data_IF_529761019356
#
_entry.id   IF_529761019356
#
_cell.length_a   1.000
_cell.length_b   1.000
_cell.length_c   1.000
_cell.angle_alpha   90.00
_cell.angle_beta   90.00
_cell.angle_gamma   90.00
#
_symmetry.space_group_name_H-M   'P 1'
#
loop_
_entity.id
_entity.type
_entity.pdbx_description
1 polymer ?
#
# COMPACT_ATOMS: atom_id res chain seq x y z
N UNK A 1 -7.05 -32.24 -6.64
CA UNK A 1 -6.91 -30.90 -5.96
C UNK A 1 -7.46 -30.34 -7.32
N UNK A 2 -9.11 -29.98 -7.18
CA UNK A 2 -8.97 -28.86 -8.61
C UNK A 2 -8.41 -27.42 -8.29
N UNK A 3 -7.42 -27.04 -9.39
CA UNK A 3 -7.07 -25.60 -9.10
C UNK A 3 -8.58 -24.30 -9.68
N UNK A 4 -9.25 -23.72 -8.66
CA UNK A 4 -10.13 -22.99 -9.52
C UNK A 4 -10.24 -22.51 -10.97
N UNK A 5 -10.87 -22.51 -11.83
CA UNK A 5 -10.76 -22.04 -13.21
C UNK A 5 -10.41 -20.37 -12.62
N UNK A 6 -9.69 -19.81 -13.60
CA UNK A 6 -9.59 -18.34 -13.13
C UNK A 6 -10.95 -17.37 -14.40
N UNK A 7 -11.73 -17.55 -14.34
CA UNK A 7 -12.92 -16.18 -14.90
C UNK A 7 -12.29 -15.04 -14.92
N UNK A 8 -11.14 -14.82 -16.30
CA UNK A 8 -11.19 -13.44 -16.32
C UNK A 8 -12.49 -12.40 -16.49
N UNK A 9 -12.23 -11.37 -15.85
CA UNK A 9 -13.38 -10.22 -16.19
C UNK A 9 -12.27 -8.94 -15.62
N UNK A 10 -13.20 -7.43 -16.25
CA UNK A 10 -13.13 -6.30 -16.37
C UNK A 10 -12.77 -6.06 -14.97
N UNK A 11 -13.47 -7.09 -14.11
CA UNK A 11 -13.90 -6.58 -12.14
C UNK A 11 -12.75 -7.29 -11.87
N UNK A 12 -12.19 -8.05 -12.47
CA UNK A 12 -10.98 -8.50 -11.45
C UNK A 12 -9.57 -8.00 -12.02
N UNK A 13 -9.68 -7.22 -13.19
CA UNK A 13 -8.32 -6.99 -13.59
C UNK A 13 -8.20 -5.59 -13.11
N UNK A 14 -9.62 -4.52 -12.88
CA UNK A 14 -9.28 -3.60 -12.30
C UNK A 14 -9.09 -4.05 -10.67
N UNK A 15 -9.46 -4.72 -9.71
CA UNK A 15 -9.27 -4.74 -8.97
C UNK A 15 -7.74 -5.56 -8.61
N UNK A 16 -7.12 -6.22 -9.48
CA UNK A 16 -5.48 -6.49 -9.42
C UNK A 16 -4.71 -4.94 -9.90
N UNK A 17 -5.33 -4.32 -10.53
CA UNK A 17 -4.86 -2.85 -11.25
C UNK A 17 -4.88 -2.19 -9.30
N UNK A 18 -5.98 -1.93 -8.56
CA UNK A 18 -6.30 -1.30 -7.28
C UNK A 18 -5.13 -1.98 -6.40
N UNK A 19 -5.06 -3.03 -6.87
CA UNK A 19 -4.17 -4.06 -5.98
C UNK A 19 -2.25 -3.84 -5.70
N UNK A 20 -2.42 -3.31 -7.19
CA UNK A 20 -0.95 -2.97 -7.40
C UNK A 20 -0.69 -1.20 -7.18
N UNK A 21 -1.32 -0.73 -7.01
CA UNK A 21 -1.64 0.61 -6.80
C UNK A 21 -1.45 0.76 -5.23
N UNK A 22 -1.67 0.33 -4.24
CA UNK A 22 -1.45 0.07 -2.97
C UNK A 22 -0.43 -0.43 -2.73
N UNK A 23 0.09 -1.29 -3.45
CA UNK A 23 1.82 -2.02 -2.89
C UNK A 23 2.63 -0.81 -3.32
N UNK A 24 2.73 -0.07 -4.52
CA UNK A 24 3.48 0.86 -5.12
C UNK A 24 3.37 2.01 -4.34
N UNK A 25 2.13 2.59 -3.91
CA UNK A 25 1.95 3.79 -2.64
C UNK A 25 2.76 3.43 -1.22
N UNK A 26 2.37 2.17 -0.82
CA UNK A 26 2.85 1.58 0.20
C UNK A 26 4.45 1.70 0.25
N UNK A 27 5.26 1.35 -0.99
CA UNK A 27 6.61 1.00 -1.19
C UNK A 27 7.29 2.82 -1.27
N UNK A 28 6.43 3.74 -2.14
CA UNK A 28 7.00 4.89 -1.76
C UNK A 28 6.88 5.84 -0.49
N UNK A 29 5.85 5.32 0.35
CA UNK A 29 5.49 6.00 1.88
C UNK A 29 7.02 5.22 2.48
N UNK A 30 7.49 4.07 2.23
CA UNK A 30 8.51 3.33 3.09
C UNK A 30 9.84 4.32 2.55
N UNK A 31 10.10 4.82 1.29
CA UNK A 31 10.89 5.98 1.18
C UNK A 31 10.74 7.01 1.67
N UNK A 32 9.95 7.53 1.94
CA UNK A 32 9.61 8.87 2.60
C UNK A 32 9.73 8.69 4.16
N UNK A 33 9.69 7.67 4.64
CA UNK A 33 9.65 7.77 6.14
C UNK A 33 11.22 7.99 7.01
N UNK A 34 11.05 8.77 7.90
CA UNK A 34 12.26 9.78 8.42
C UNK A 34 11.63 9.41 9.84
N UNK A 35 10.39 8.48 10.76
CA UNK A 35 10.41 8.14 11.66
C UNK A 35 11.45 7.71 12.71
N UNK A 36 11.61 7.62 14.03
CA UNK A 36 11.97 6.53 14.83
C UNK A 36 11.99 5.30 15.21
N UNK A 37 12.68 4.10 15.70
CA UNK A 37 12.22 3.39 16.09
C UNK A 37 11.16 3.18 17.17
N UNK A 38 10.25 2.40 17.13
CA UNK A 38 8.73 2.69 18.01
C UNK A 38 8.97 1.48 19.18
N UNK A 39 8.97 1.31 20.47
CA UNK A 39 8.91 0.75 21.53
C UNK A 39 8.17 -0.82 20.92
N UNK A 40 9.07 -1.76 21.07
CA UNK A 40 8.42 -3.27 20.61
C UNK A 40 8.67 -3.31 19.06
N UNK A 41 9.93 -2.71 18.21
CA UNK A 41 10.11 -2.88 17.08
C UNK A 41 10.74 -4.34 16.08
N UNK A 42 10.95 -5.15 17.47
CA UNK A 42 12.28 -5.99 17.42
C UNK A 42 11.23 -7.20 16.47
N UNK A 43 11.99 -7.87 15.48
CA UNK A 43 10.98 -8.89 14.91
C UNK A 43 10.07 -8.73 13.67
N UNK A 44 9.63 -7.56 13.65
CA UNK A 44 8.00 -7.40 12.82
C UNK A 44 8.05 -8.11 11.18
N UNK A 45 9.73 -7.34 10.91
CA UNK A 45 9.95 -7.67 9.49
C UNK A 45 10.01 -9.52 9.35
N UNK A 46 11.12 -9.77 10.22
CA UNK A 46 10.92 -11.31 10.36
C UNK A 46 10.48 -12.21 10.51
N UNK A 47 9.40 -12.21 11.46
CA UNK A 47 8.17 -12.72 11.48
C UNK A 47 7.15 -12.87 10.10
N UNK A 48 6.91 -11.43 9.69
CA UNK A 48 6.03 -11.63 8.31
C UNK A 48 6.94 -12.50 7.46
N UNK A 49 8.23 -12.30 6.77
CA UNK A 49 9.02 -12.82 6.10
C UNK A 49 8.93 -14.44 6.57
N UNK A 50 9.00 -15.05 7.67
CA UNK A 50 8.68 -16.53 7.34
C UNK A 50 7.23 -16.84 7.42
N UNK A 51 6.67 -16.26 7.84
CA UNK A 51 4.85 -16.38 7.55
C UNK A 51 4.87 -16.42 6.14
N UNK A 52 5.25 -15.56 5.67
CA UNK A 52 5.12 -15.52 3.90
C UNK A 52 5.88 -16.82 3.63
N UNK A 53 6.89 -17.03 3.68
CA UNK A 53 7.97 -18.18 2.95
C UNK A 53 6.71 -19.53 3.16
N UNK A 54 6.56 -19.58 4.82
CA UNK A 54 5.29 -21.09 4.77
C UNK A 54 3.98 -20.67 4.16
N UNK A 55 3.84 -19.79 3.81
CA UNK A 55 2.03 -19.85 3.20
C UNK A 55 2.41 -20.12 1.71
N UNK A 56 3.80 -19.82 1.14
CA UNK A 56 4.05 -20.10 -0.43
C UNK A 56 4.60 -21.65 -0.15
N UNK A 57 5.18 -22.05 0.59
CA UNK A 57 5.43 -23.58 0.63
C UNK A 57 4.60 -24.09 0.99
N UNK A 58 2.94 -24.19 1.07
CA UNK A 58 2.05 -24.34 1.21
C UNK A 58 1.60 -24.52 -0.65
N UNK A 59 1.77 -25.05 -1.03
CA UNK A 59 1.57 -25.20 -2.75
C UNK A 59 1.44 -23.88 -3.71
N UNK A 60 2.33 -23.04 -2.94
CA UNK A 60 1.86 -21.52 -3.53
C UNK A 60 1.16 -20.84 -3.17
N UNK A 61 0.37 -21.26 -2.34
CA UNK A 61 -1.14 -20.34 -1.95
C UNK A 61 -0.40 -18.63 -1.72
N UNK A 62 -0.75 -18.10 -2.94
CA UNK A 62 -0.83 -16.78 -3.36
C UNK A 62 -2.08 -16.18 -3.09
N UNK A 63 -3.41 -16.37 -2.87
CA UNK A 63 -4.27 -15.73 -1.98
C UNK A 63 -4.03 -15.48 -0.81
N UNK A 64 -3.47 -16.38 0.22
CA UNK A 64 -3.14 -16.42 1.27
C UNK A 64 -1.77 -15.29 1.41
N UNK A 65 -0.94 -15.59 0.56
CA UNK A 65 0.65 -14.39 1.11
C UNK A 65 -0.05 -13.15 0.68
N UNK A 66 -1.21 -13.05 -0.48
CA UNK A 66 -1.80 -11.66 -0.79
C UNK A 66 -2.43 -11.27 0.69
N UNK A 67 -3.58 -12.02 1.52
CA UNK A 67 -3.56 -11.05 2.65
C UNK A 67 -2.79 -10.94 3.69
N UNK A 68 -1.80 -12.33 3.58
CA UNK A 68 -0.67 -11.44 4.41
C UNK A 68 -0.11 -9.84 4.22
N UNK A 69 0.36 -10.03 2.82
CA UNK A 69 1.26 -8.73 1.92
C UNK A 69 0.35 -7.52 2.82
N UNK A 70 -1.42 -7.35 2.86
CA UNK A 70 -1.93 -6.55 3.00
C UNK A 70 -2.52 -6.29 4.17
N UNK A 71 -2.31 -7.43 5.21
CA UNK A 71 -2.34 -7.22 6.66
C UNK A 71 -0.94 -6.52 7.35
N UNK A 72 0.08 -7.06 6.53
CA UNK A 72 1.08 -6.46 6.99
C UNK A 72 1.27 -4.88 6.39
N UNK A 73 0.86 -4.18 5.33
CA UNK A 73 1.03 -3.05 4.98
C UNK A 73 0.28 -1.83 5.71
N UNK A 74 -1.05 -2.80 6.44
CA UNK A 74 -2.05 -1.92 6.97
C UNK A 74 -1.20 -1.89 8.64
N UNK A 75 -0.48 -2.74 9.03
CA UNK A 75 0.17 -2.52 10.46
C UNK A 75 0.94 -1.65 10.35
N UNK A 76 2.22 -1.39 8.95
CA UNK A 76 3.34 -0.79 8.78
C UNK A 76 2.88 0.37 8.94
N UNK A 77 1.92 1.00 7.52
CA UNK A 77 1.01 2.32 7.70
C UNK A 77 0.78 2.93 8.90
N UNK A 78 0.46 1.73 9.92
CA UNK A 78 -0.44 2.71 11.19
C UNK A 78 0.87 3.59 11.76
N UNK A 79 2.22 2.53 11.55
CA UNK A 79 3.58 2.58 12.23
C UNK A 79 4.12 3.94 11.43
N UNK A 80 3.59 3.79 10.32
CA UNK A 80 4.56 5.35 9.85
C UNK A 80 3.88 6.45 10.33
N UNK A 81 1.91 6.56 10.20
CA UNK A 81 1.14 7.76 10.32
C UNK A 81 1.47 7.78 12.10
N UNK A 82 1.88 7.24 12.93
CA UNK A 82 2.21 7.04 14.08
C UNK A 82 3.52 7.59 14.21
N UNK A 83 4.55 7.71 13.29
CA UNK A 83 5.88 7.98 13.46
C UNK A 83 6.92 7.30 14.25
N UNK A 84 6.64 5.78 14.27
CA UNK A 84 7.06 4.76 14.53
C UNK A 84 7.81 3.93 14.09
N UNK A 85 7.89 3.86 12.93
CA UNK A 85 8.55 3.42 11.92
C UNK A 85 10.00 4.09 11.70
N UNK A 86 11.19 3.34 12.10
CA UNK A 86 12.73 3.96 11.68
C UNK A 86 12.55 4.10 10.43
N UNK A 87 13.43 4.80 9.85
CA UNK A 87 14.52 5.04 8.26
C UNK A 87 14.78 3.48 8.01
N UNK A 88 15.59 2.55 8.93
CA UNK A 88 16.46 1.55 8.72
C UNK A 88 15.39 0.62 8.70
N UNK A 89 14.00 0.55 9.18
CA UNK A 89 12.87 -0.23 9.37
C UNK A 89 12.62 -0.22 8.46
N UNK A 90 12.73 0.62 7.41
CA UNK A 90 11.18 1.25 6.42
C UNK A 90 12.24 0.61 5.82
N UNK A 91 13.64 0.88 5.36
CA UNK A 91 14.48 0.32 4.46
C UNK A 91 14.66 -1.35 4.11
N UNK A 92 14.50 -2.22 5.61
CA UNK A 92 14.74 -3.65 5.60
C UNK A 92 13.02 -4.15 4.68
N UNK A 93 12.06 -3.41 5.19
CA UNK A 93 11.04 -3.40 4.40
C UNK A 93 11.03 -3.48 3.18
N UNK A 94 11.28 -2.58 2.16
CA UNK A 94 11.54 -1.97 0.96
C UNK A 94 12.46 -3.35 0.33
N UNK A 95 13.43 -3.35 1.07
CA UNK A 95 14.43 -4.33 0.44
C UNK A 95 13.65 -5.94 -0.17
N UNK A 96 12.74 -6.34 1.55
CA UNK A 96 12.54 -7.62 1.17
C UNK A 96 11.14 -7.66 0.02
N UNK A 97 10.42 -6.36 -0.04
CA UNK A 97 9.83 -6.28 -1.30
C UNK A 97 10.03 -6.72 -2.61
N UNK A 98 11.58 -5.76 -2.62
CA UNK A 98 12.35 -6.42 -3.95
C UNK A 98 12.74 -7.71 -4.21
N UNK A 99 13.19 -8.77 -3.35
CA UNK A 99 13.68 -9.72 -3.27
C UNK A 99 12.81 -10.34 -3.58
N UNK A 100 11.44 -10.16 -3.20
CA UNK A 100 10.10 -11.00 -3.37
C UNK A 100 9.85 -11.00 -4.99
N UNK A 101 10.07 -9.34 -5.73
CA UNK A 101 9.68 -9.50 -6.60
C UNK A 101 10.55 -9.53 -7.77
N UNK A 102 12.07 -10.12 -7.62
CA UNK A 102 12.70 -11.16 -8.28
C UNK A 102 11.90 -12.39 -8.54
N UNK A 103 11.21 -12.90 -7.56
CA UNK A 103 10.13 -14.10 -8.04
C UNK A 103 8.79 -13.79 -9.04
N UNK A 104 8.34 -12.70 -8.63
CA UNK A 104 6.74 -12.31 -8.96
C UNK A 104 6.72 -11.31 -10.00
N UNK A 105 7.55 -10.65 -10.15
CA UNK A 105 8.12 -9.63 -11.34
C UNK A 105 6.63 -9.13 -11.48
N UNK A 106 5.96 -8.73 -10.27
CA UNK A 106 4.88 -7.69 -10.62
C UNK A 106 4.72 -6.21 -10.20
N UNK A 107 5.99 -5.75 -9.86
CA UNK A 107 6.26 -4.19 -9.63
C UNK A 107 7.47 -3.44 -10.43
N UNK A 108 6.85 -2.80 -10.69
CA UNK A 108 8.19 -1.76 -11.02
C UNK A 108 9.05 -0.91 -10.59
N UNK A 109 9.97 -1.68 -9.99
CA UNK A 109 11.00 -0.80 -8.94
C UNK A 109 11.48 0.79 -9.67
N UNK A 110 11.41 0.52 -11.18
CA UNK A 110 11.99 1.95 -11.81
C UNK A 110 10.32 3.37 -11.31
N UNK A 111 9.63 2.89 -11.92
CA UNK A 111 8.50 3.77 -11.66
C UNK A 111 8.42 4.55 -9.98
N UNK A 112 8.68 3.63 -9.19
CA UNK A 112 8.45 3.41 -8.05
C UNK A 112 9.36 4.04 -7.35
N UNK A 113 10.73 4.41 -8.00
CA UNK A 113 11.98 4.85 -7.66
C UNK A 113 11.74 6.12 -8.06
N UNK A 114 10.77 6.34 -9.42
CA UNK A 114 11.18 7.57 -10.19
C UNK A 114 10.40 8.83 -9.79
N UNK A 115 10.12 10.05 -9.93
CA UNK A 115 9.56 11.00 -9.27
C UNK A 115 7.86 11.12 -10.00
N UNK A 116 7.36 10.10 -10.56
CA UNK A 116 6.42 9.78 -10.87
C UNK A 116 5.45 9.82 -9.35
N UNK A 117 5.02 11.40 -9.10
CA UNK A 117 3.88 11.28 -8.58
C UNK A 117 2.77 10.68 -8.39
N UNK A 118 1.91 10.42 -7.25
CA UNK A 118 0.71 10.26 -7.29
C UNK A 118 -0.15 10.48 -8.54
N UNK A 119 -0.97 9.12 -8.58
CA UNK A 119 -1.68 8.85 -9.79
C UNK A 119 -2.06 9.95 -10.18
N UNK A 120 -2.09 10.70 -11.39
CA UNK A 120 -2.60 12.29 -11.97
C UNK A 120 -4.64 12.14 -11.39
N UNK A 121 -5.00 10.97 -11.42
CA UNK A 121 -6.29 10.43 -10.87
C UNK A 121 -6.56 11.25 -9.53
N UNK A 122 -5.78 10.51 -8.66
CA UNK A 122 -6.16 10.84 -7.42
C UNK A 122 -5.26 12.64 -6.90
N UNK A 123 -4.28 12.63 -7.64
CA UNK A 123 -3.92 14.34 -6.87
C UNK A 123 -5.10 15.55 -7.94
N UNK A 124 -5.93 14.64 -8.85
CA UNK A 124 -7.16 15.55 -9.16
C UNK A 124 -8.59 15.60 -8.22
N UNK A 125 -8.24 14.08 -7.58
CA UNK A 125 -9.51 13.98 -6.66
C UNK A 125 -9.04 14.65 -5.30
N UNK A 126 -7.91 14.63 -4.89
CA UNK A 126 -7.22 15.22 -3.63
C UNK A 126 -7.35 16.93 -4.08
N UNK A 127 -6.96 17.54 -5.09
CA UNK A 127 -7.01 19.23 -5.50
C UNK A 127 -8.92 19.18 -5.13
N UNK A 128 -9.87 18.39 -6.34
CA UNK A 128 -11.21 18.31 -6.23
C UNK A 128 -12.01 18.50 -4.63
N UNK A 129 -10.95 17.75 -3.86
CA UNK A 129 -11.58 17.63 -2.32
C UNK A 129 -11.65 19.04 -1.83
N UNK A 130 -10.18 19.56 -2.18
CA UNK A 130 -10.11 20.45 -1.35
C UNK A 130 -10.77 21.89 -1.72
N UNK A 131 -10.99 22.09 -3.35
CA UNK A 131 -11.70 22.57 -3.89
C UNK A 131 -13.30 22.85 -3.29
N UNK A 132 -13.77 21.46 -3.04
CA UNK A 132 -15.28 21.32 -2.63
C UNK A 132 -15.25 22.11 -0.76
N UNK A 133 -14.31 21.65 -0.49
CA UNK A 133 -13.83 21.96 0.93
C UNK A 133 -14.10 23.95 1.40
N UNK A 134 -13.26 24.00 0.44
CA UNK A 134 -13.14 25.60 0.44
C UNK A 134 -14.30 26.55 -0.09
N UNK A 135 -14.81 25.96 -1.12
CA UNK A 135 -16.29 26.31 -1.33
C UNK A 135 -17.54 26.15 -0.45
N UNK A 136 -17.05 25.58 0.67
CA UNK A 136 -17.98 25.05 1.90
C UNK A 136 -19.04 23.92 1.85
N UNK A 137 -18.98 23.02 0.19
CA UNK A 137 -19.57 21.95 0.03
C UNK A 137 -19.23 20.46 0.47
N UNK A 138 -19.10 20.37 1.81
CA UNK A 138 -18.93 19.68 2.70
C UNK A 138 -20.04 18.22 2.30
N UNK A 139 -20.92 17.76 1.43
CA UNK A 139 -21.31 16.69 0.66
C UNK A 139 -20.44 16.23 -0.37
N UNK A 140 -20.28 17.27 -1.57
CA UNK A 140 -19.42 17.07 -2.27
C UNK A 140 -17.85 16.54 -1.92
N UNK A 141 -17.39 16.93 -0.77
CA UNK A 141 -15.87 16.99 -0.29
C UNK A 141 -15.59 15.70 0.34
N UNK A 142 -17.13 15.13 0.92
CA UNK A 142 -17.60 13.68 1.54
C UNK A 142 -17.30 12.63 0.52
N UNK A 143 -18.18 12.95 -0.76
CA UNK A 143 -18.12 12.08 -1.97
C UNK A 143 -16.77 11.53 -2.53
N UNK A 144 -16.33 12.83 -2.55
CA UNK A 144 -14.72 12.60 -3.14
C UNK A 144 -13.96 12.29 -2.24
N UNK A 145 -14.03 12.24 -0.74
CA UNK A 145 -13.57 11.51 0.26
C UNK A 145 -13.33 9.86 -0.17
N UNK A 146 -15.15 9.68 -0.35
CA UNK A 146 -15.47 8.38 -0.67
C UNK A 146 -14.75 8.10 -1.64
N UNK A 147 -14.77 8.19 -2.51
CA UNK A 147 -13.83 8.02 -4.02
C UNK A 147 -12.70 7.60 -4.04
N UNK A 148 -12.09 8.43 -3.08
CA UNK A 148 -10.64 8.20 -2.31
C UNK A 148 -10.37 6.93 -1.37
N UNK A 149 -11.42 6.84 -0.51
CA UNK A 149 -11.18 5.74 0.25
C UNK A 149 -11.82 4.84 -0.81
N UNK A 150 -12.70 4.81 -1.90
CA UNK A 150 -12.74 3.24 -3.05
C UNK A 150 -11.76 2.73 -3.38
N UNK A 151 -10.99 3.96 -3.54
CA UNK A 151 -8.96 3.65 -4.08
C UNK A 151 -8.23 3.16 -2.88
N UNK A 152 -8.93 2.79 -2.04
CA UNK A 152 -7.68 2.52 -0.85
C UNK A 152 -6.90 3.32 -0.37
N UNK A 153 -7.26 4.75 -0.80
CA UNK A 153 -6.29 5.98 0.00
C UNK A 153 -7.13 6.58 0.97
N UNK A 154 -6.30 7.15 1.80
CA UNK A 154 -6.82 7.59 3.02
C UNK A 154 -6.27 8.89 2.79
N UNK A 155 -7.15 9.46 3.29
CA UNK A 155 -6.38 11.36 3.18
C UNK A 155 -6.72 11.09 4.49
N UNK A 156 -5.19 12.08 5.19
CA UNK A 156 -5.33 12.57 6.65
C UNK A 156 -5.35 14.29 6.01
N UNK A 157 -6.10 14.46 7.03
CA UNK A 157 -6.17 16.28 6.87
C UNK A 157 -4.65 16.83 8.08
N UNK A 158 -3.90 16.74 7.64
CA UNK A 158 -2.38 17.37 8.69
C UNK A 158 -3.30 19.34 8.87
N UNK A 159 -3.18 19.17 10.01
CA UNK A 159 -3.45 20.92 11.10
C UNK A 159 -3.13 21.45 10.07
N UNK A 160 -2.03 21.66 9.19
CA UNK A 160 -1.82 22.22 8.13
C UNK A 160 -2.18 23.12 6.77
N UNK A 161 -3.22 22.23 5.96
CA UNK A 161 -3.65 22.32 4.89
C UNK A 161 -4.46 20.94 4.63
#
# INVERSE_FOLDING_TARGET
>A
WIRPSLDFSDKLAKEAKTNLDKLEEFLRKLRETKGKPGKNNKNLIENFEKRFFEVLEDDFNTPKAKGLIFDFISKINKKIDENQLSQKEAKTIYNFFKKINEIFNILDFKKIEGKEVLSKEIKKLVELREKHRTQRNWQKADEVRKKIQKLDYKIEDTSQG
#
